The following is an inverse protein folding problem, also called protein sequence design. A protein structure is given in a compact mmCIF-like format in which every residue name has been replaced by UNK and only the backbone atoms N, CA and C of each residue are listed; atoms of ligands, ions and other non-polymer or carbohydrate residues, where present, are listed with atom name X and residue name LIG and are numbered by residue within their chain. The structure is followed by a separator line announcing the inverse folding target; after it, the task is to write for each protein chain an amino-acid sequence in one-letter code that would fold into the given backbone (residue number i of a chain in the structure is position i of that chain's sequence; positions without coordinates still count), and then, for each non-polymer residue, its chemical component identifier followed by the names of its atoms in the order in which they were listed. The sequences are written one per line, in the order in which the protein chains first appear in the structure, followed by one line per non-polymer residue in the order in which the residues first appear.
data_IF_940123194868
#
_entry.id   IF_940123194868
#
_cell.length_a   1.000
_cell.length_b   1.000
_cell.length_c   1.000
_cell.angle_alpha   90.00
_cell.angle_beta   90.00
_cell.angle_gamma   90.00
#
_symmetry.space_group_name_H-M   'P 1'
#
loop_
_entity.id
_entity.type
_entity.pdbx_description
1 polymer ?
#
# COMPACT_ATOMS: atom_id res chain seq x y z
N UNK A 1 -31.32 -7.94 4.29
CA UNK A 1 -30.63 -9.01 3.73
C UNK A 1 -29.57 -8.50 2.90
N UNK A 2 -28.50 -8.68 3.07
CA UNK A 2 -27.46 -7.79 2.51
C UNK A 2 -27.50 -8.83 0.62
N UNK A 3 -26.59 -7.81 -0.33
CA UNK A 3 -27.16 -8.41 -1.44
C UNK A 3 -25.60 -9.15 -2.30
N UNK A 4 -25.36 -10.24 -2.22
CA UNK A 4 -24.13 -10.61 -2.56
C UNK A 4 -23.21 -10.28 -3.69
N UNK A 5 -24.06 -10.27 -4.63
CA UNK A 5 -23.17 -9.29 -5.73
C UNK A 5 -22.72 -7.69 -5.52
N UNK A 6 -22.73 -6.98 -4.11
CA UNK A 6 -22.17 -5.72 -3.75
C UNK A 6 -20.97 -6.14 -3.59
N UNK A 7 -20.05 -5.70 -3.79
CA UNK A 7 -18.42 -5.57 -3.85
C UNK A 7 -18.32 -5.01 -2.69
N UNK A 8 -17.72 -5.79 -1.73
CA UNK A 8 -16.98 -5.08 -0.28
C UNK A 8 -15.49 -4.66 -0.65
N UNK A 9 -15.48 -3.61 -0.52
CA UNK A 9 -14.11 -2.69 -0.34
C UNK A 9 -13.79 -3.09 1.03
N UNK A 10 -12.55 -3.28 1.06
CA UNK A 10 -11.23 -3.33 2.46
C UNK A 10 -10.14 -2.31 1.70
N UNK A 11 -10.51 -1.27 3.18
CA UNK A 11 -9.19 -0.31 2.95
C UNK A 11 -8.51 -0.25 4.42
N UNK A 12 -6.98 -0.73 3.87
CA UNK A 12 -6.43 -0.73 5.06
C UNK A 12 -5.36 1.05 5.43
N UNK A 13 -5.54 1.59 5.80
CA UNK A 13 -4.85 3.02 5.46
C UNK A 13 -4.33 2.98 6.83
N UNK A 14 -2.98 2.44 7.52
CA UNK A 14 -2.11 2.45 8.49
C UNK A 14 -1.11 3.82 8.34
N UNK A 15 -0.42 3.52 6.82
CA UNK A 15 0.75 4.67 7.32
C UNK A 15 0.27 5.89 6.74
N UNK A 16 -1.00 5.58 5.94
CA UNK A 16 -1.53 7.43 5.07
C UNK A 16 -3.04 6.68 4.86
N UNK A 17 -4.01 7.97 4.77
CA UNK A 17 -5.46 7.46 4.24
C UNK A 17 -5.36 7.56 3.10
N UNK A 18 -6.33 6.55 2.52
CA UNK A 18 -6.47 6.09 0.98
C UNK A 18 -8.20 6.79 0.40
N UNK A 19 -8.46 7.39 -0.30
CA UNK A 19 -9.39 8.38 -0.31
C UNK A 19 -10.45 7.46 -1.01
N UNK A 20 -11.74 8.02 -0.83
CA UNK A 20 -13.14 7.28 -1.57
C UNK A 20 -12.92 7.37 -3.19
N UNK A 21 -13.05 8.66 -3.41
CA UNK A 21 -12.61 9.08 -4.59
C UNK A 21 -11.58 8.36 -5.46
N UNK A 22 -10.11 7.58 -4.68
CA UNK A 22 -9.27 7.26 -6.06
C UNK A 22 -9.49 5.62 -5.47
N UNK A 23 -10.24 4.98 -4.95
CA UNK A 23 -11.21 3.77 -4.62
C UNK A 23 -11.88 3.55 -5.67
N UNK A 24 -12.93 4.51 -5.64
CA UNK A 24 -14.06 4.42 -6.89
C UNK A 24 -13.45 4.62 -8.33
N UNK A 25 -12.61 5.71 -8.45
CA UNK A 25 -11.76 5.82 -10.17
C UNK A 25 -11.19 4.51 -10.08
N UNK A 26 -9.84 3.27 -9.31
CA UNK A 26 -9.30 2.42 -9.58
C UNK A 26 -10.55 1.11 -9.50
N UNK A 27 -11.56 1.10 -9.21
CA UNK A 27 -12.48 -0.02 -9.49
C UNK A 27 -13.68 0.29 -10.73
N UNK A 28 -13.34 -0.69 -11.72
CA UNK A 28 -14.31 -0.88 -12.68
C UNK A 28 -15.80 -0.25 -12.65
N UNK A 29 -16.43 0.07 -12.97
CA UNK A 29 -17.90 0.86 -12.98
C UNK A 29 -18.90 -0.62 -13.26
N UNK A 30 -18.22 -1.73 -14.06
CA UNK A 30 -19.08 -2.56 -14.19
C UNK A 30 -19.23 -3.71 -13.02
N UNK A 31 -17.93 -3.23 -12.04
CA UNK A 31 -17.78 -4.18 -10.61
C UNK A 31 -18.19 -3.23 -9.65
N UNK A 32 -18.87 -2.10 -9.95
CA UNK A 32 -19.96 -1.34 -8.45
C UNK A 32 -20.65 -1.17 -9.13
N UNK A 33 -21.69 -1.43 -10.37
CA UNK A 33 -23.01 -1.87 -10.81
C UNK A 33 -23.69 -2.32 -9.77
N UNK A 34 -23.84 -3.31 -9.07
CA UNK A 34 -24.16 -3.33 -8.06
C UNK A 34 -24.62 -2.71 -6.66
N UNK A 35 -23.86 -1.49 -6.80
CA UNK A 35 -22.57 -1.14 -5.53
C UNK A 35 -21.93 -1.34 -4.67
N UNK A 36 -21.63 -1.18 -3.27
CA UNK A 36 -20.02 -1.37 -2.84
C UNK A 36 -20.18 -1.05 -1.25
N UNK A 37 -20.01 -1.26 -0.62
CA UNK A 37 -19.85 -0.98 0.63
C UNK A 37 -18.29 -0.91 1.20
N UNK A 38 -18.08 -0.13 1.99
CA UNK A 38 -16.33 -0.53 2.24
C UNK A 38 -16.70 -0.11 4.02
N UNK A 39 -15.17 -0.81 4.19
CA UNK A 39 -14.80 -1.40 5.30
C UNK A 39 -13.35 -0.32 5.87
N UNK A 40 -13.05 -0.13 6.50
CA UNK A 40 -12.22 0.42 6.90
C UNK A 40 -11.04 -0.13 8.42
N UNK A 41 -10.00 -1.16 7.94
CA UNK A 41 -9.30 -1.85 8.68
C UNK A 41 -7.84 -1.28 9.54
N UNK A 42 -8.07 -0.38 10.52
CA UNK A 42 -6.82 0.51 11.06
C UNK A 42 -6.41 0.00 12.56
N UNK A 43 -5.79 -1.05 12.63
CA UNK A 43 -5.54 -1.41 13.82
C UNK A 43 -4.40 -0.37 14.62
N UNK A 44 -4.20 0.60 14.20
CA UNK A 44 -3.03 1.45 14.72
C UNK A 44 -2.98 2.62 13.16
N UNK A 45 -2.72 4.05 13.39
CA UNK A 45 -2.38 4.90 12.81
C UNK A 45 -0.13 5.24 13.15
N UNK A 46 -0.31 5.43 11.80
CA UNK A 46 1.51 5.66 12.35
C UNK A 46 2.53 6.37 10.91
N UNK A 47 3.30 6.15 10.70
CA UNK A 47 4.20 6.99 9.71
C UNK A 47 5.48 5.74 9.34
N UNK A 48 5.54 5.90 8.27
CA UNK A 48 6.45 4.88 8.10
C UNK A 48 7.90 4.50 8.36
N UNK A 49 8.80 5.76 9.19
CA UNK A 49 9.73 6.53 10.07
C UNK A 49 9.60 5.68 11.59
N UNK A 50 8.49 5.52 11.94
CA UNK A 50 8.37 4.73 13.67
C UNK A 50 7.60 3.72 13.43
N UNK A 51 7.83 2.82 12.38
CA UNK A 51 7.75 1.50 12.77
C UNK A 51 7.77 0.45 13.41
N UNK A 52 9.49 1.39 13.75
CA UNK A 52 10.19 0.33 14.95
C UNK A 52 9.33 0.58 16.08
N UNK A 53 8.74 1.72 16.59
CA UNK A 53 8.08 1.84 17.75
C UNK A 53 6.55 1.34 17.89
N UNK A 54 6.31 0.24 16.97
CA UNK A 54 4.82 -0.04 17.10
C UNK A 54 4.91 -1.57 18.20
N UNK A 55 4.08 -1.59 19.29
CA UNK A 55 3.88 -2.63 19.40
C UNK A 55 3.01 -3.82 18.75
N UNK A 56 3.58 -4.83 18.34
CA UNK A 56 3.14 -5.91 17.47
C UNK A 56 2.23 -6.30 17.89
N UNK A 57 2.33 -6.92 19.35
CA UNK A 57 0.73 -7.71 20.15
C UNK A 57 0.04 -6.67 19.79
N UNK A 58 -0.21 -5.73 20.41
CA UNK A 58 -1.69 -4.90 20.76
C UNK A 58 -1.85 -4.54 19.27
N UNK A 59 -1.54 -4.40 18.19
CA UNK A 59 -1.77 -4.32 16.27
C UNK A 59 -2.07 -5.29 16.26
N UNK A 60 -1.14 -6.31 16.50
CA UNK A 60 -2.22 -7.89 16.14
C UNK A 60 -3.70 -7.89 16.57
N UNK A 61 -3.84 -7.78 18.57
CA UNK A 61 -4.98 -8.76 19.35
C UNK A 61 -6.43 -7.28 18.53
N UNK A 62 -5.57 -5.57 18.25
CA UNK A 62 -6.72 -4.97 17.63
C UNK A 62 -7.51 -5.47 16.06
N UNK A 63 -6.17 -6.27 15.34
CA UNK A 63 -6.36 -6.39 13.87
C UNK A 63 -7.27 -7.66 13.68
N UNK A 64 -7.17 -8.71 14.65
CA UNK A 64 -8.42 -9.54 14.96
C UNK A 64 -9.41 -9.15 15.41
N UNK A 65 -9.31 -8.25 16.19
CA UNK A 65 -10.57 -7.22 16.66
C UNK A 65 -11.82 -6.90 15.23
N UNK A 66 -10.96 -5.81 15.17
CA UNK A 66 -11.21 -5.01 13.67
C UNK A 66 -11.60 -5.95 12.43
N UNK A 67 -10.94 -7.25 12.22
CA UNK A 67 -11.57 -8.02 11.55
C UNK A 67 -12.51 -9.21 11.62
N UNK A 68 -13.14 -9.64 12.89
CA UNK A 68 -13.41 -10.17 13.49
C UNK A 68 -15.34 -9.71 13.32
N UNK A 69 -15.05 -8.27 14.00
CA UNK A 69 -15.82 -7.21 13.87
C UNK A 69 -16.54 -7.04 12.53
N UNK A 70 -16.17 -6.73 11.67
CA UNK A 70 -16.47 -5.99 10.25
C UNK A 70 -15.94 -6.46 9.07
N UNK A 71 -15.55 -7.57 8.91
CA UNK A 71 -15.19 -8.77 7.96
C UNK A 71 -15.72 -9.85 7.63
N UNK A 72 -15.34 -10.59 9.52
CA UNK A 72 -15.57 -11.99 9.24
C UNK A 72 -17.30 -12.29 8.70
N UNK A 73 -18.14 -11.55 9.62
CA UNK A 73 -19.04 -12.02 8.94
C UNK A 73 -19.88 -11.71 7.61
N UNK A 74 -19.13 -10.69 6.80
CA UNK A 74 -19.35 -10.20 5.32
C UNK A 74 -18.73 -11.27 4.47
N UNK A 75 -17.86 -11.78 4.44
CA UNK A 75 -16.79 -12.71 3.80
C UNK A 75 -17.26 -14.18 3.48
N UNK A 76 -18.85 -14.47 4.04
CA UNK A 76 -19.13 -15.95 4.02
C UNK A 76 -20.01 -15.79 3.08
N UNK A 77 -20.58 -14.50 2.29
CA UNK A 77 -21.43 -14.31 1.30
C UNK A 77 -21.28 -13.22 0.41
N UNK A 78 -20.53 -12.50 0.42
CA UNK A 78 -19.42 -11.65 -0.53
C UNK A 78 -19.17 -12.86 -1.71
N UNK A 79 -19.15 -12.52 -2.80
CA UNK A 79 -18.52 -13.03 -4.14
C UNK A 79 -17.24 -12.61 -4.40
N UNK A 80 -16.89 -11.24 -4.06
CA UNK A 80 -15.95 -10.52 -4.61
C UNK A 80 -15.42 -9.46 -3.57
N UNK A 81 -13.95 -9.10 -3.00
CA UNK A 81 -13.56 -8.04 -2.21
C UNK A 81 -12.71 -7.05 -3.09
N UNK A 82 -12.62 -5.61 -3.11
CA UNK A 82 -11.81 -5.39 -3.50
C UNK A 82 -10.51 -4.46 -2.13
N UNK A 83 -9.04 -4.99 -2.36
CA UNK A 83 -8.83 -4.82 -0.83
C UNK A 83 -7.29 -3.29 -1.62
N UNK A 84 -7.37 -2.22 -0.59
CA UNK A 84 -6.55 -1.08 -1.12
C UNK A 84 -5.74 -0.95 0.66
N UNK A 85 -4.64 -0.79 0.32
CA UNK A 85 -3.26 -0.93 1.56
C UNK A 85 -2.36 0.11 1.38
N UNK A 86 -2.63 0.90 2.78
CA UNK A 86 -1.10 1.43 2.83
C UNK A 86 -0.83 1.23 4.12
N UNK A 87 -0.45 0.07 4.42
CA UNK A 87 -0.08 -1.18 5.62
C UNK A 87 1.17 -1.40 5.73
N UNK A 88 1.96 -1.85 6.58
CA UNK A 88 3.42 -2.41 6.84
C UNK A 88 3.36 -3.60 6.61
N UNK A 89 4.16 -4.37 5.62
CA UNK A 89 4.20 -5.56 5.30
C UNK A 89 3.68 -6.62 6.18
N UNK A 90 3.75 -6.91 7.69
CA UNK A 90 3.36 -7.75 8.10
C UNK A 90 1.70 -7.79 8.44
N UNK A 91 1.07 -6.55 8.74
CA UNK A 91 -0.05 -6.56 9.01
C UNK A 91 -0.55 -6.75 7.63
N UNK A 92 -0.50 -6.53 6.26
CA UNK A 92 -1.18 -7.07 4.74
C UNK A 92 -0.86 -8.22 4.88
N UNK A 93 0.07 -8.78 5.27
CA UNK A 93 0.67 -10.69 5.46
C UNK A 93 -0.80 -10.99 6.38
N UNK A 94 -0.86 -10.51 7.66
CA UNK A 94 -1.49 -10.99 8.34
C UNK A 94 -3.22 -11.18 7.89
N UNK A 95 -3.61 -9.72 7.99
CA UNK A 95 -4.88 -9.16 7.17
C UNK A 95 -5.25 -10.61 5.72
N UNK A 96 -4.24 -10.72 5.11
CA UNK A 96 -4.58 -11.47 3.88
C UNK A 96 -4.74 -13.26 4.82
N UNK A 97 -3.65 -13.77 5.67
CA UNK A 97 -3.91 -14.65 6.50
C UNK A 97 -5.32 -15.13 7.21
N UNK A 98 -5.96 -14.16 7.96
CA UNK A 98 -6.93 -14.09 8.27
C UNK A 98 -8.26 -14.14 7.38
N UNK A 99 -7.91 -13.82 5.89
CA UNK A 99 -9.49 -13.96 4.67
C UNK A 99 -9.00 -15.34 4.33
N UNK A 100 -8.03 -16.10 4.66
CA UNK A 100 -7.69 -16.74 3.30
C UNK A 100 -8.36 -17.16 2.13
N UNK A 101 -8.33 -18.00 1.28
CA UNK A 101 -9.13 -18.37 0.06
C UNK A 101 -10.30 -18.56 -0.05
N UNK A 102 -11.48 -18.14 1.30
CA UNK A 102 -12.26 -18.22 1.00
C UNK A 102 -13.11 -17.01 0.61
N UNK A 103 -13.07 -16.25 0.02
CA UNK A 103 -13.08 -15.54 -1.31
C UNK A 103 -12.46 -14.57 -2.28
N UNK A 104 -13.18 -14.56 -3.66
CA UNK A 104 -12.38 -13.78 -4.31
C UNK A 104 -11.96 -12.45 -4.28
N UNK A 105 -10.59 -12.03 -3.78
CA UNK A 105 -9.92 -10.85 -3.67
C UNK A 105 -9.11 -10.16 -4.85
N UNK A 106 -9.50 -9.31 -5.09
CA UNK A 106 -8.82 -8.48 -6.04
C UNK A 106 -7.83 -7.01 -5.60
N UNK A 107 -6.95 -7.19 -5.51
CA UNK A 107 -5.80 -6.28 -5.15
C UNK A 107 -5.60 -5.19 -6.00
N UNK A 108 -5.57 -3.62 -5.28
CA UNK A 108 -5.28 -2.27 -6.13
C UNK A 108 -4.02 -2.23 -5.70
N UNK A 109 -3.12 -1.57 -5.85
CA UNK A 109 -1.60 -1.56 -5.83
C UNK A 109 -1.20 -0.06 -6.03
N UNK A 110 -0.95 0.72 -5.08
CA UNK A 110 -0.99 2.50 -5.40
C UNK A 110 0.61 2.52 -6.69
N UNK A 111 0.18 3.10 -7.52
CA UNK A 111 1.29 3.03 -8.26
C UNK A 111 2.24 4.17 -7.62
N UNK A 112 3.79 4.67 -7.94
CA UNK A 112 4.21 5.42 -6.87
C UNK A 112 4.69 6.77 -8.05
N UNK A 113 4.07 6.28 -9.19
CA UNK A 113 4.66 7.49 -10.25
C UNK A 113 3.39 7.74 -10.62
N UNK A 114 2.13 7.67 -11.52
CA UNK A 114 1.36 8.02 -11.60
C UNK A 114 -0.10 8.20 -10.32
N UNK A 115 0.55 7.82 -8.96
CA UNK A 115 -0.11 8.48 -7.62
C UNK A 115 -1.70 7.77 -7.73
N UNK A 116 -1.66 6.84 -8.66
CA UNK A 116 -3.17 6.10 -8.59
C UNK A 116 -3.27 4.71 -8.35
N UNK A 117 -4.32 3.64 -8.67
CA UNK A 117 -4.02 2.59 -8.14
C UNK A 117 -4.38 1.59 -9.17
N UNK A 118 -4.33 2.14 -10.14
CA UNK A 118 -5.08 1.78 -11.45
C UNK A 118 -3.64 0.60 -12.32
N UNK A 119 -4.09 -0.58 -12.54
CA UNK A 119 -3.41 -1.32 -13.04
C UNK A 119 -2.80 -1.11 -14.44
N UNK A 120 -1.84 -1.59 -14.63
CA UNK A 120 -1.78 -1.56 -16.51
C UNK A 120 -2.04 -2.58 -17.40
N UNK A 121 -2.65 -2.66 -17.99
CA UNK A 121 -3.49 -3.55 -19.48
C UNK A 121 -2.49 -4.42 -20.07
N UNK A 122 -2.43 -5.95 -19.57
CA UNK A 122 -1.53 -6.93 -20.20
C UNK A 122 -1.67 -7.13 -21.57
N UNK A 123 -3.04 -6.42 -22.48
CA UNK A 123 -3.25 -6.60 -23.56
C UNK A 123 -2.40 -5.14 -24.82
N UNK A 124 -1.62 -4.41 -23.49
CA UNK A 124 -1.11 -2.88 -24.52
C UNK A 124 -0.18 -3.87 -25.57
N UNK A 125 -0.23 -3.28 -26.43
CA UNK A 125 1.14 -3.73 -27.70
C UNK A 125 2.69 -2.92 -26.99
N UNK A 126 2.78 -2.27 -25.46
CA UNK A 126 3.30 -2.00 -24.35
C UNK A 126 3.38 -2.44 -23.13
N UNK A 127 2.99 -3.78 -23.56
CA UNK A 127 2.99 -4.76 -21.99
C UNK A 127 4.41 -5.30 -21.77
N UNK A 128 4.71 -4.91 -20.27
CA UNK A 128 6.05 -5.26 -20.04
C UNK A 128 6.01 -7.12 -20.29
N UNK A 129 7.24 -7.54 -20.80
CA UNK A 129 7.28 -8.72 -21.01
C UNK A 129 6.68 -10.11 -19.45
N UNK A 130 6.04 -11.09 -19.48
CA UNK A 130 5.29 -11.55 -18.65
C UNK A 130 6.97 -11.99 -17.50
N UNK A 131 6.41 -11.53 -16.67
CA UNK A 131 7.51 -11.63 -15.38
C UNK A 131 7.02 -12.91 -14.91
N UNK A 132 9.10 -13.59 -14.83
CA UNK A 132 9.18 -14.23 -13.79
C UNK A 132 10.23 -14.70 -12.69
N UNK A 133 8.92 -15.28 -11.60
CA UNK A 133 10.06 -15.19 -10.70
C UNK A 133 10.88 -15.87 -10.36
N UNK A 134 12.37 -16.09 -9.78
CA UNK A 134 13.14 -16.86 -9.65
C UNK A 134 12.86 -17.75 -8.66
N UNK A 135 12.81 -19.02 -8.38
CA UNK A 135 13.02 -19.62 -6.99
C UNK A 135 14.28 -20.30 -6.88
N UNK A 136 15.43 -19.73 -5.47
CA UNK A 136 16.32 -20.43 -5.60
C UNK A 136 15.76 -21.81 -4.02
N UNK A 137 16.09 -22.73 -4.07
CA UNK A 137 16.07 -24.07 -3.21
C UNK A 137 17.26 -24.58 -3.32
N UNK A 138 17.30 -25.02 -1.76
CA UNK A 138 19.10 -25.60 -1.37
C UNK A 138 18.53 -27.21 -2.32
N UNK A 139 19.92 -27.33 -2.55
CA UNK A 139 20.17 -28.76 -3.12
C UNK A 139 19.31 -29.74 -2.76
N UNK A 140 19.71 -29.95 -1.46
CA UNK A 140 18.76 -31.27 -0.55
C UNK A 140 18.08 -30.64 0.44
N UNK A 141 16.90 -32.00 0.98
CA UNK A 141 16.20 -31.36 2.31
C UNK A 141 17.07 -32.44 3.20
N UNK A 142 16.26 -31.89 4.43
CA UNK A 142 16.83 -32.76 5.62
C UNK A 142 15.28 -33.27 6.76
N UNK A 143 15.62 -34.13 7.50
CA UNK A 143 14.50 -34.72 8.21
C UNK A 143 15.08 -34.05 9.74
N UNK A 144 15.95 -33.90 10.22
CA UNK A 144 15.75 -32.99 11.31
C UNK A 144 15.07 -31.48 11.70
N UNK A 145 14.42 -31.10 12.81
CA UNK A 145 14.01 -30.47 13.65
C UNK A 145 14.70 -28.72 13.76
N UNK A 146 13.87 -28.07 12.53
CA UNK A 146 14.45 -26.71 12.73
C UNK A 146 14.15 -25.91 12.12
N UNK A 147 13.91 -24.27 11.91
CA UNK A 147 13.46 -23.43 11.08
C UNK A 147 14.11 -23.47 9.56
N UNK A 148 13.17 -22.78 8.72
CA UNK A 148 13.17 -22.33 7.34
C UNK A 148 13.37 -21.33 7.33
N UNK A 149 15.04 -20.21 6.90
CA UNK A 149 14.11 -18.94 6.03
C UNK A 149 13.54 -19.33 4.59
N UNK A 150 12.88 -17.99 4.49
CA UNK A 150 12.16 -17.86 3.33
C UNK A 150 12.36 -16.23 2.90
N UNK A 151 13.09 -15.59 2.55
CA UNK A 151 13.04 -14.52 1.50
C UNK A 151 12.07 -14.09 0.39
N UNK A 152 11.52 -13.08 0.29
CA UNK A 152 10.51 -12.56 -0.68
C UNK A 152 10.78 -11.20 -1.18
N UNK A 153 11.59 -11.41 -2.29
CA UNK A 153 12.15 -9.87 -2.78
C UNK A 153 11.98 -9.25 -4.58
N UNK A 154 10.87 -8.53 -4.35
CA UNK A 154 10.06 -8.06 -5.39
C UNK A 154 10.58 -6.44 -5.61
N UNK A 155 10.84 -5.77 -3.94
CA UNK A 155 10.78 -4.64 -4.30
C UNK A 155 12.58 -3.82 -4.03
N UNK A 156 12.88 -4.60 -3.48
CA UNK A 156 14.47 -4.62 -3.12
C UNK A 156 14.89 -6.12 -2.86
N UNK A 157 16.38 -6.28 -2.97
CA UNK A 157 17.03 -7.78 -2.42
C UNK A 157 17.16 -7.72 -1.66
N UNK A 158 16.84 -8.89 -0.67
CA UNK A 158 17.01 -8.59 0.79
C UNK A 158 18.20 -9.61 0.77
N UNK A 159 19.51 -9.09 1.66
CA UNK A 159 20.59 -9.90 1.53
C UNK A 159 20.60 -10.95 2.53
N UNK A 160 21.29 -12.14 2.23
CA UNK A 160 21.27 -13.40 3.03
C UNK A 160 21.80 -13.42 4.30
N UNK A 161 22.97 -12.28 4.64
CA UNK A 161 23.66 -11.99 5.44
C UNK A 161 22.96 -10.96 6.59
N UNK A 162 21.88 -10.37 6.21
CA UNK A 162 21.15 -9.48 7.33
C UNK A 162 19.87 -10.35 7.59
N UNK A 163 19.34 -11.62 7.20
CA UNK A 163 18.60 -12.76 7.73
C UNK A 163 19.48 -13.49 8.41
N UNK A 164 20.90 -13.81 7.99
CA UNK A 164 21.66 -14.61 9.09
C UNK A 164 21.93 -14.35 10.36
N UNK A 165 21.88 -12.56 10.49
CA UNK A 165 21.89 -12.09 12.19
C UNK A 165 20.61 -12.58 13.10
N UNK A 166 19.67 -12.12 11.88
CA UNK A 166 18.33 -12.54 13.17
C UNK A 166 18.05 -14.32 13.21
N UNK A 167 18.56 -15.24 12.26
CA UNK A 167 17.94 -16.40 12.66
C UNK A 167 19.39 -16.98 11.69
N UNK A 168 20.50 -17.19 12.94
CA UNK A 168 21.36 -17.89 12.32
C UNK A 168 21.70 -19.50 12.28
N UNK A 169 20.45 -20.18 12.96
CA UNK A 169 20.51 -21.58 12.61
C UNK A 169 19.19 -21.90 12.09
N UNK A 170 19.03 -21.95 10.73
CA UNK A 170 17.89 -22.27 9.86
C UNK A 170 18.84 -24.15 8.99
N UNK A 171 17.74 -24.80 8.64
CA UNK A 171 17.50 -25.87 8.11
C UNK A 171 18.22 -25.76 6.66
N UNK A 172 17.64 -24.53 6.41
CA UNK A 172 17.77 -23.92 4.80
C UNK A 172 17.08 -22.37 4.48
N UNK A 173 17.90 -22.24 3.45
CA UNK A 173 17.37 -20.27 2.74
C UNK A 173 16.80 -20.82 1.60
N UNK A 174 15.31 -19.87 1.81
CA UNK A 174 14.49 -20.29 0.42
C UNK A 174 14.60 -18.64 -0.44
N UNK A 175 14.56 -18.47 -1.47
CA UNK A 175 14.92 -17.23 -2.29
C UNK A 175 13.94 -17.24 -3.41
N UNK A 176 12.40 -16.34 -2.83
CA UNK A 176 11.52 -15.93 -3.80
C UNK A 176 11.80 -14.49 -4.60
N UNK A 177 12.47 -14.54 -6.16
CA UNK A 177 12.99 -13.03 -6.08
C UNK A 177 12.68 -12.98 -7.71
N UNK A 178 12.19 -11.50 -8.17
CA UNK A 178 12.30 -10.97 -9.35
C UNK A 178 14.22 -10.89 -9.68
N UNK A 179 14.45 -11.33 -11.19
CA UNK A 179 15.89 -10.76 -11.52
C UNK A 179 16.32 -9.71 -11.53
N UNK A 180 15.39 -8.49 -11.75
CA UNK A 180 15.45 -6.97 -11.71
C UNK A 180 14.56 -6.48 -10.69
N UNK A 181 14.23 -6.77 -9.27
CA UNK A 181 13.98 -5.63 -8.20
C UNK A 181 13.57 -4.49 -8.24
N UNK A 182 12.27 -3.65 -8.42
CA UNK A 182 12.08 -2.48 -7.95
C UNK A 182 10.98 -2.38 -7.18
N UNK A 183 10.57 -1.02 -6.97
CA UNK A 183 8.90 -0.91 -6.15
C UNK A 183 8.27 -0.61 -7.34
N UNK A 184 7.83 -0.16 -8.15
CA UNK A 184 6.97 -0.63 -9.45
C UNK A 184 7.13 -1.61 -10.10
N UNK A 185 7.87 -2.57 -9.79
CA UNK A 185 8.64 -3.79 -10.71
C UNK A 185 6.94 -4.20 -11.04
N UNK A 186 6.10 -4.98 -10.39
CA UNK A 186 4.71 -5.11 -10.44
C UNK A 186 3.72 -4.40 -11.31
N UNK A 187 3.57 -4.38 -12.08
CA UNK A 187 2.79 -3.25 -12.83
C UNK A 187 1.61 -3.56 -13.43
N UNK A 188 1.23 -5.23 -13.30
CA UNK A 188 0.18 -5.55 -13.62
C UNK A 188 -0.61 -6.72 -12.66
N UNK A 189 -1.60 -6.87 -12.57
CA UNK A 189 -2.31 -7.95 -11.89
C UNK A 189 -1.80 -9.48 -12.17
N UNK A 190 -1.13 -9.66 -13.87
CA UNK A 190 -0.79 -10.78 -13.92
C UNK A 190 0.59 -10.78 -13.37
N UNK A 191 1.74 -10.23 -13.25
CA UNK A 191 2.75 -9.94 -12.76
C UNK A 191 2.88 -10.05 -11.49
N UNK A 192 2.07 -9.62 -10.50
CA UNK A 192 1.70 -9.74 -9.01
C UNK A 192 1.26 -11.12 -8.85
N UNK A 193 0.42 -12.09 -10.03
CA UNK A 193 -0.28 -13.05 -9.38
C UNK A 193 1.00 -14.41 -9.75
N UNK A 194 2.10 -14.02 -10.79
CA UNK A 194 3.03 -15.14 -11.01
C UNK A 194 3.89 -15.31 -10.14
N UNK A 195 4.18 -13.88 -8.62
CA UNK A 195 4.90 -13.91 -7.59
C UNK A 195 4.23 -14.46 -6.45
N UNK A 196 2.84 -14.70 -6.37
CA UNK A 196 2.06 -15.59 -5.31
C UNK A 196 2.07 -16.85 -5.76
N UNK A 197 2.26 -17.65 -7.18
CA UNK A 197 2.88 -18.53 -7.69
C UNK A 197 4.03 -19.16 -6.88
N UNK A 198 5.21 -18.34 -7.46
CA UNK A 198 6.27 -19.12 -7.10
C UNK A 198 6.43 -18.98 -5.52
N UNK A 199 5.86 -18.17 -5.06
CA UNK A 199 5.75 -18.20 -3.26
C UNK A 199 5.25 -19.42 -2.62
N UNK A 200 4.29 -19.36 -3.37
CA UNK A 200 3.50 -20.70 -2.63
C UNK A 200 4.07 -21.79 -3.42
N UNK A 201 4.56 -22.09 -4.53
CA UNK A 201 5.28 -23.49 -4.88
C UNK A 201 6.63 -23.44 -4.22
N UNK A 202 7.52 -22.31 -3.59
CA UNK A 202 8.23 -22.18 -2.39
C UNK A 202 7.97 -22.74 -0.58
N UNK A 203 6.55 -22.59 -1.11
CA UNK A 203 6.41 -23.25 0.68
C UNK A 203 5.76 -24.47 0.55
N UNK A 204 5.18 -25.03 -0.47
CA UNK A 204 4.88 -26.37 -0.93
C UNK A 204 5.98 -27.16 -0.94
N UNK A 205 7.35 -26.86 -1.99
CA UNK A 205 8.56 -27.27 -1.76
C UNK A 205 9.48 -27.31 -0.41
N UNK A 206 9.73 -26.29 0.39
CA UNK A 206 10.09 -26.08 1.72
C UNK A 206 9.45 -27.25 2.56
N UNK A 207 7.87 -27.57 2.53
CA UNK A 207 7.62 -28.24 3.13
C UNK A 207 7.53 -29.70 2.87
N UNK A 208 7.40 -30.07 1.38
CA UNK A 208 8.22 -31.14 1.17
C UNK A 208 9.56 -31.74 1.55
N UNK A 209 10.37 -30.60 1.52
CA UNK A 209 11.81 -30.99 1.71
C UNK A 209 11.95 -31.24 3.21
N UNK A 210 11.34 -30.11 4.13
CA UNK A 210 11.41 -30.29 5.73
C UNK A 210 10.47 -30.59 6.49
N UNK A 211 10.01 -32.02 6.18
CA UNK A 211 8.75 -32.37 6.63
C UNK A 211 8.70 -31.82 8.23
N UNK A 212 9.33 -31.84 8.63
CA UNK A 212 9.94 -31.65 10.25
C UNK A 212 10.09 -30.31 10.78
N UNK A 213 10.33 -29.55 9.76
CA UNK A 213 10.23 -27.94 10.04
C UNK A 213 9.71 -27.32 10.87
N UNK A 214 10.08 -26.43 11.76
CA UNK A 214 9.30 -26.12 13.16
C UNK A 214 9.00 -24.80 13.08
N UNK A 215 9.33 -23.89 12.02
CA UNK A 215 8.78 -22.60 11.96
C UNK A 215 9.42 -22.35 10.20
N UNK A 216 8.59 -21.28 9.82
CA UNK A 216 8.97 -20.53 8.47
C UNK A 216 9.39 -19.10 8.73
N UNK A 217 10.38 -18.53 8.93
CA UNK A 217 10.58 -16.88 8.84
C UNK A 217 10.81 -16.20 7.46
N UNK A 218 9.62 -15.47 7.73
CA UNK A 218 9.28 -14.34 6.38
C UNK A 218 10.20 -13.58 6.23
N UNK A 219 11.21 -13.18 5.93
CA UNK A 219 11.36 -11.90 5.35
C UNK A 219 11.46 -11.25 3.82
N UNK A 220 10.17 -10.04 3.80
CA UNK A 220 9.65 -9.60 2.71
C UNK A 220 10.04 -8.46 2.49
N UNK A 221 10.36 -7.60 1.27
CA UNK A 221 10.27 -6.16 0.26
C UNK A 221 9.48 -6.78 -0.80
N UNK A 222 8.34 -6.45 -0.52
CA UNK A 222 7.24 -6.23 -1.41
C UNK A 222 6.38 -5.14 -1.32
N UNK A 223 5.33 -4.81 -2.36
CA UNK A 223 4.56 -4.05 -2.24
C UNK A 223 3.45 -4.82 -1.28
N UNK A 224 2.60 -3.78 -0.69
CA UNK A 224 1.59 -4.04 0.21
C UNK A 224 0.40 -5.19 -0.28
N UNK A 225 0.17 -4.34 -1.72
CA UNK A 225 -1.60 -5.56 -1.78
C UNK A 225 -0.31 -7.19 -2.33
N UNK A 226 0.91 -6.95 -2.80
CA UNK A 226 1.29 -8.70 -3.16
C UNK A 226 2.14 -8.91 -1.68
N UNK A 227 1.76 -8.53 -0.34
CA UNK A 227 1.92 -9.38 0.70
C UNK A 227 0.87 -9.64 1.47
N UNK A 228 -0.92 -8.96 0.95
CA UNK A 228 -1.87 -9.37 1.53
C UNK A 228 -1.94 -10.94 0.68
N UNK A 229 -2.01 -10.94 -0.50
CA UNK A 229 -1.91 -12.28 -1.38
C UNK A 229 -1.11 -13.37 -0.95
N UNK A 230 -0.08 -12.96 -0.38
CA UNK A 230 1.02 -13.92 0.10
C UNK A 230 0.51 -14.42 1.39
N UNK A 231 0.03 -13.88 2.19
CA UNK A 231 -0.46 -13.79 3.52
C UNK A 231 -2.14 -15.16 3.39
N UNK A 232 -2.61 -14.57 2.53
CA UNK A 232 -3.67 -15.43 1.54
C UNK A 232 -3.54 -16.60 1.58
N UNK A 233 -2.18 -17.14 1.07
CA UNK A 233 -1.81 -18.59 0.34
C UNK A 233 -1.21 -19.39 2.12
N UNK A 234 -1.06 -18.83 2.80
CA UNK A 234 -0.54 -19.79 4.27
C UNK A 234 -1.67 -20.44 5.19
N UNK A 235 -1.45 -21.75 4.54
CA UNK A 235 -2.41 -22.61 5.37
C UNK A 235 -1.91 -22.84 6.72
N UNK A 236 -2.62 -22.53 8.15
CA UNK A 236 -2.18 -22.95 9.19
C UNK A 236 -2.81 -24.19 9.82
N UNK A 237 -3.25 -25.26 8.87
CA UNK A 237 -2.97 -26.37 8.86
C UNK A 237 -2.07 -27.32 8.47
N UNK A 238 -1.63 -27.08 7.26
CA UNK A 238 -0.37 -27.51 6.48
C UNK A 238 0.65 -27.09 7.15
N UNK A 239 0.88 -25.23 7.07
CA UNK A 239 2.57 -25.06 7.60
C UNK A 239 2.75 -24.41 8.86
N UNK A 240 3.81 -25.15 9.63
CA UNK A 240 4.03 -24.17 11.35
C UNK A 240 3.52 -22.45 10.91
N UNK A 241 3.88 -22.24 12.59
CA UNK A 241 4.12 -20.59 12.80
C UNK A 241 5.03 -20.67 11.33
N UNK A 242 4.46 -18.52 10.63
CA UNK A 242 5.38 -18.55 9.86
C UNK A 242 5.26 -16.96 10.67
N UNK A 243 6.51 -16.23 10.77
CA UNK A 243 7.35 -15.66 11.27
C UNK A 243 8.08 -14.34 10.86
N UNK A 244 6.89 -13.06 10.92
CA UNK A 244 6.79 -12.58 9.76
C UNK A 244 7.90 -11.36 10.56
N UNK A 245 9.07 -10.16 9.62
CA UNK A 245 9.53 -9.17 9.92
C UNK A 245 9.50 -7.65 9.47
N UNK A 246 9.89 -6.69 10.17
CA UNK A 246 9.59 -5.46 9.64
C UNK A 246 11.18 -5.01 9.56
N UNK A 247 11.32 -4.33 8.59
CA UNK A 247 12.32 -3.65 7.92
C UNK A 247 12.55 -2.43 8.73
N UNK A 248 13.83 -1.91 9.31
CA UNK A 248 13.94 -0.63 9.82
C UNK A 248 15.82 -0.67 9.68
N UNK A 249 15.63 0.46 8.57
CA UNK A 249 17.63 0.74 8.10
C UNK A 249 18.11 1.59 9.05
N UNK A 250 18.12 1.48 10.26
CA UNK A 250 18.76 1.96 11.09
C UNK A 250 18.67 1.18 12.18
N UNK A 251 18.37 0.24 12.25
CA UNK A 251 17.68 -0.97 12.94
C UNK A 251 19.50 -1.60 13.08
N UNK A 252 19.72 -2.27 14.58
CA UNK A 252 21.01 -3.54 14.45
C UNK A 252 20.29 -4.34 14.92
N UNK A 253 19.43 -5.73 14.76
CA UNK A 253 19.67 -5.56 13.50
C UNK A 253 18.39 -5.14 12.53
N UNK A 254 18.88 -5.19 11.53
CA UNK A 254 17.52 -4.28 10.67
C UNK A 254 16.36 -4.85 10.30
N UNK A 255 16.15 -6.07 10.61
CA UNK A 255 14.98 -6.73 10.56
C UNK A 255 14.56 -6.81 11.89
N UNK A 256 13.15 -6.90 12.55
CA UNK A 256 12.69 -7.22 13.80
C UNK A 256 11.39 -7.59 13.49
N UNK A 257 11.16 -8.89 14.38
CA UNK A 257 10.30 -9.91 14.46
C UNK A 257 8.93 -9.11 14.56
N UNK A 258 8.29 -8.79 13.93
CA UNK A 258 6.87 -8.18 14.30
C UNK A 258 5.81 -9.44 14.17
N UNK A 259 5.08 -9.93 13.59
CA UNK A 259 3.55 -10.96 13.74
C UNK A 259 4.10 -12.29 13.25
N UNK A 260 3.96 -12.93 14.38
CA UNK A 260 3.60 -14.32 14.15
C UNK A 260 2.10 -14.72 13.41
N UNK A 261 1.88 -15.79 12.38
CA UNK A 261 1.09 -16.40 11.72
C UNK A 261 0.82 -17.68 11.97
N UNK A 262 -0.03 -17.94 12.95
CA UNK A 262 -0.46 -19.22 13.94
C UNK A 262 -1.70 -19.60 13.79
N UNK A 263 -1.80 -20.88 14.18
CA UNK A 263 -3.29 -21.53 13.78
C UNK A 263 -4.24 -20.83 14.91
N UNK A 264 -4.03 -20.06 16.75
CA UNK A 264 -4.65 -18.88 17.15
C UNK A 264 -4.67 -18.32 16.87
N UNK A 265 -4.37 -17.54 15.62
CA UNK A 265 -4.73 -15.92 15.52
C UNK A 265 -6.03 -16.20 14.52
N UNK A 266 -6.71 -17.88 14.15
CA UNK A 266 -8.02 -18.48 14.13
C UNK A 266 -8.99 -18.73 14.81
N UNK A 267 -8.51 -18.98 16.30
CA UNK A 267 -8.86 -20.03 17.07
C UNK A 267 -10.33 -19.12 17.50
N UNK A 268 -10.52 -18.17 17.44
CA UNK A 268 -11.96 -17.50 17.79
C UNK A 268 -12.79 -17.14 16.57
N UNK A 269 -12.38 -17.64 15.47
CA UNK A 269 -13.37 -17.33 14.29
C UNK A 269 -14.04 -18.77 13.78
N UNK A 270 -15.82 -18.72 13.79
CA UNK A 270 -16.13 -19.38 13.82
C UNK A 270 -16.32 -19.75 11.84
N UNK A 271 -15.96 -21.46 11.94
CA UNK A 271 -16.03 -21.69 10.17
C UNK A 271 -17.18 -20.31 9.19
N UNK A 272 -16.81 -19.87 7.99
CA UNK A 272 -18.01 -19.26 7.22
C UNK A 272 -18.82 -20.08 7.06
N UNK A 273 -20.62 -19.69 6.76
CA UNK A 273 -21.65 -21.01 6.62
C UNK A 273 -21.76 -20.77 5.07
N UNK A 274 -21.02 -21.90 4.52
CA UNK A 274 -21.11 -22.09 3.39
C UNK A 274 -22.34 -22.58 2.90
N UNK A 275 -23.54 -22.32 3.25
CA UNK A 275 -25.07 -23.15 2.58
C UNK A 275 -25.94 -22.07 1.87
N UNK A 276 -26.13 -21.88 1.13
CA UNK A 276 -27.66 -21.96 0.53
C UNK A 276 -27.08 -20.51 -0.77
N UNK A 277 -27.01 -20.89 -2.26
CA UNK A 277 -27.69 -19.84 -3.42
C UNK A 277 -28.06 -21.10 -4.19
N UNK A 278 -29.39 -21.69 -3.68
CA UNK A 278 -30.57 -22.53 -4.92
C UNK A 278 -31.46 -21.66 -4.92
N UNK A 279 -32.10 -21.51 -6.46
CA UNK A 279 -33.29 -20.88 -7.01
C UNK A 279 -33.91 -20.07 -6.84
N UNK A 280 -34.52 -19.25 -7.73
CA UNK A 280 -36.29 -18.42 -8.10
C UNK A 280 -35.20 -17.13 -7.93
N UNK A 281 -35.60 -16.20 -8.62
CA UNK A 281 -36.52 -15.72 -9.78
C UNK A 281 -37.59 -14.57 -10.23
N UNK A 282 -37.54 -14.52 -11.27
CA UNK A 282 -38.03 -13.13 -11.77
C UNK A 282 -38.81 -12.46 -11.32
N UNK A 283 -39.04 -10.98 -11.06
CA UNK A 283 -39.88 -10.24 -11.93
C UNK A 283 -40.16 -8.71 -10.92
N UNK A 284 -40.07 -7.58 -11.81
CA UNK A 284 -40.69 -6.31 -11.75
C UNK A 284 -40.62 -4.87 -10.65
N UNK A 285 -40.38 -3.91 -11.71
CA UNK A 285 -40.66 -2.49 -11.32
C UNK A 285 -39.63 -1.73 -10.91
N UNK A 286 -39.42 -0.77 -11.89
CA UNK A 286 -38.98 0.54 -11.97
C UNK A 286 -39.80 1.66 -11.46
N UNK A 287 -39.70 2.02 -10.71
CA UNK A 287 -40.07 4.06 -10.54
C UNK A 287 -38.92 4.58 -9.94
N UNK A 288 -39.30 6.08 -10.22
CA UNK A 288 -38.70 6.82 -10.16
C UNK A 288 -38.57 8.10 -9.01
N UNK A 289 -37.49 8.64 -8.86
CA UNK A 289 -37.56 10.22 -8.47
C UNK A 289 -37.52 10.58 -6.73
N UNK A 290 -36.73 10.87 -6.01
CA UNK A 290 -35.96 12.81 -6.33
C UNK A 290 -34.52 12.64 -5.04
N UNK A 291 -34.15 13.86 -4.68
CA UNK A 291 -33.93 15.38 -5.86
C UNK A 291 -32.17 15.45 -5.86
N UNK A 292 -32.27 16.63 -6.37
CA UNK A 292 -31.08 17.51 -6.50
C UNK A 292 -30.34 18.06 -5.36
N UNK A 293 -29.80 17.82 -4.71
CA UNK A 293 -28.77 18.64 -3.45
C UNK A 293 -27.31 19.39 -4.22
N UNK A 294 -27.34 20.64 -4.47
CA UNK A 294 -26.41 21.28 -4.56
C UNK A 294 -25.15 21.17 -4.35
N UNK A 295 -24.02 21.92 -5.05
CA UNK A 295 -22.73 22.33 -5.50
C UNK A 295 -22.23 22.65 -4.43
N UNK A 296 -21.06 21.71 -4.02
CA UNK A 296 -19.71 21.91 -2.87
C UNK A 296 -18.38 22.82 -3.48
N UNK A 297 -18.83 22.92 -4.87
CA UNK A 297 -17.15 23.79 -5.15
C UNK A 297 -17.36 25.40 -4.49
N UNK A 298 -16.87 25.86 -3.68
CA UNK A 298 -16.02 27.23 -3.04
C UNK A 298 -15.35 27.13 -2.04
N UNK A 299 -14.68 26.60 -1.92
CA UNK A 299 -13.78 26.81 -0.19
C UNK A 299 -12.75 27.21 -1.03
N UNK A 300 -12.07 28.42 -0.58
CA UNK A 300 -10.77 28.41 -0.79
C UNK A 300 -9.20 28.31 -0.55
N UNK A 301 -8.40 27.62 -1.47
CA UNK A 301 -7.51 26.58 -1.13
C UNK A 301 -6.20 27.15 -0.08
N UNK A 302 -6.06 26.47 0.89
CA UNK A 302 -5.32 27.11 2.31
C UNK A 302 -3.75 25.73 1.76
N UNK A 303 -3.63 25.75 1.24
CA UNK A 303 -2.89 24.03 0.81
C UNK A 303 -1.19 24.58 0.76
N UNK A 304 -0.72 26.26 1.00
CA UNK A 304 0.29 26.63 0.88
C UNK A 304 1.41 26.83 2.82
N UNK A 305 -0.08 26.79 3.33
CA UNK A 305 0.12 27.00 4.80
C UNK A 305 -0.66 25.72 5.47
N UNK A 306 -0.86 25.05 5.28
CA UNK A 306 -1.14 23.60 5.21
C UNK A 306 0.14 22.85 6.16
N UNK A 307 -0.04 22.20 7.21
CA UNK A 307 0.88 21.50 8.22
C UNK A 307 1.07 20.55 7.65
N UNK A 308 0.47 19.88 6.29
CA UNK A 308 0.46 18.37 5.64
C UNK A 308 -0.03 18.99 4.32
N UNK A 309 1.00 18.18 3.26
CA UNK A 309 0.09 18.89 1.64
C UNK A 309 -0.59 18.16 1.46
N UNK A 310 -1.55 18.96 0.91
CA UNK A 310 -3.22 18.30 0.52
C UNK A 310 -3.30 17.93 -0.80
N UNK A 311 -2.79 17.34 -1.10
CA UNK A 311 -2.52 16.51 -2.46
C UNK A 311 -3.99 15.81 -3.25
N UNK A 312 -5.42 16.38 -2.34
CA UNK A 312 -6.22 16.25 -2.21
C UNK A 312 -6.88 18.05 -3.21
N UNK A 313 -6.04 18.81 -3.26
CA UNK A 313 -6.70 20.29 -3.97
C UNK A 313 -6.00 20.50 -4.73
N UNK A 314 -6.43 20.81 -6.28
CA UNK A 314 -6.50 21.41 -7.55
C UNK A 314 -5.25 22.14 -7.35
N UNK A 315 -4.90 23.09 -6.23
CA UNK A 315 -3.89 23.76 -6.70
C UNK A 315 -2.97 23.27 -6.23
N UNK A 316 -2.92 22.34 -5.33
CA UNK A 316 -1.83 21.70 -4.69
C UNK A 316 -0.71 20.94 -5.78
N UNK A 317 -1.62 20.16 -6.44
CA UNK A 317 -1.74 19.06 -7.64
C UNK A 317 -1.17 20.06 -9.08
N UNK A 318 -1.37 21.10 -9.15
CA UNK A 318 -0.95 22.12 -10.11
C UNK A 318 0.28 22.92 -9.77
N UNK A 319 0.45 22.88 -8.23
CA UNK A 319 1.79 23.72 -7.85
C UNK A 319 3.18 22.40 -7.89
N UNK A 320 2.43 21.85 -7.35
CA UNK A 320 3.35 20.11 -7.97
C UNK A 320 4.16 19.70 -8.94
N UNK A 321 3.40 20.31 -10.00
CA UNK A 321 3.53 19.73 -11.37
C UNK A 321 4.30 21.05 -11.86
N UNK A 322 4.33 22.42 -11.39
CA UNK A 322 4.60 23.69 -11.52
C UNK A 322 6.50 23.29 -11.47
N UNK A 323 6.59 22.88 -9.93
CA UNK A 323 7.84 22.36 -9.25
C UNK A 323 8.56 21.45 -9.99
N UNK A 324 7.95 20.14 -10.54
CA UNK A 324 8.67 18.96 -11.64
C UNK A 324 8.85 19.80 -12.94
N UNK A 325 8.34 21.21 -13.56
CA UNK A 325 8.58 21.03 -14.88
C UNK A 325 9.63 22.43 -14.76
N UNK A 326 9.47 23.85 -13.88
CA UNK A 326 10.48 24.02 -14.03
C UNK A 326 11.61 24.14 -13.37
N UNK A 327 12.26 22.77 -12.32
CA UNK A 327 13.41 22.24 -11.68
C UNK A 327 13.02 20.64 -12.06
N UNK A 328 13.47 20.60 -13.08
CA UNK A 328 13.41 19.06 -13.75
C UNK A 328 14.83 18.35 -14.05
N UNK A 329 15.59 18.83 -13.29
CA UNK A 329 16.77 18.06 -13.10
C UNK A 329 17.11 18.41 -11.39
N UNK A 330 17.92 17.30 -10.41
CA UNK A 330 18.15 17.14 -9.62
C UNK A 330 18.72 18.00 -8.67
N UNK A 331 20.25 18.47 -9.66
CA UNK A 331 20.78 19.76 -9.10
C UNK A 331 19.93 21.03 -9.32
N UNK A 332 18.92 21.55 -10.01
CA UNK A 332 17.99 22.83 -10.04
C UNK A 332 17.10 22.34 -8.82
N UNK A 333 16.62 21.33 -8.41
CA UNK A 333 15.58 20.62 -7.71
C UNK A 333 16.47 21.14 -5.38
N UNK A 334 17.45 20.55 -5.86
CA UNK A 334 18.33 20.25 -4.60
C UNK A 334 18.76 21.93 -4.60
N UNK A 335 19.11 22.30 -5.57
CA UNK A 335 19.40 23.98 -5.77
C UNK A 335 18.24 25.06 -4.74
N UNK A 336 17.04 24.92 -5.16
CA UNK A 336 16.09 25.74 -4.83
C UNK A 336 15.18 25.45 -3.30
N UNK A 337 15.40 23.89 -2.59
CA UNK A 337 15.41 24.05 -1.75
C UNK A 337 15.98 24.16 -0.80
N UNK A 338 17.55 24.15 -0.73
CA UNK A 338 18.30 25.00 0.09
C UNK A 338 17.78 26.61 -0.01
N UNK A 339 18.00 27.03 -1.37
CA UNK A 339 17.56 28.43 -1.47
C UNK A 339 16.41 28.83 -0.06
N UNK A 340 15.39 27.91 -0.13
CA UNK A 340 13.71 27.71 0.58
C UNK A 340 14.08 27.45 1.98
N UNK A 341 15.07 27.04 2.25
CA UNK A 341 15.58 26.39 4.59
C UNK A 341 14.91 24.97 4.27
N UNK A 342 14.42 24.11 3.34
CA UNK A 342 13.83 23.16 3.38
C UNK A 342 15.18 21.95 3.58
N UNK A 343 14.73 21.02 4.46
CA UNK A 343 15.43 19.99 5.48
C UNK A 343 15.76 19.14 3.84
N UNK A 344 16.97 18.94 2.68
CA UNK A 344 17.91 18.08 2.26
C UNK A 344 18.04 16.93 2.69
N UNK A 345 18.58 16.28 4.08
CA UNK A 345 18.71 14.71 4.75
C UNK A 345 17.04 13.91 4.64
N UNK A 346 16.44 14.41 4.99
CA UNK A 346 14.88 14.05 4.85
C UNK A 346 14.36 13.52 3.14
N UNK A 347 14.81 14.12 1.81
CA UNK A 347 14.78 13.90 0.75
C UNK A 347 15.50 13.12 0.17
N UNK A 348 15.12 11.56 -0.52
CA UNK A 348 15.86 11.08 -1.59
C UNK A 348 16.07 11.69 -2.71
N UNK A 349 17.20 11.97 -3.00
CA UNK A 349 17.54 12.73 -4.21
C UNK A 349 18.02 11.44 -5.03
N UNK A 350 18.20 10.11 -5.22
CA UNK A 350 18.72 8.91 -5.93
C UNK A 350 17.28 8.57 -6.78
N UNK A 351 16.61 9.47 -6.50
CA UNK A 351 14.98 9.03 -7.25
C UNK A 351 14.41 10.10 -8.60
N UNK A 352 13.76 9.45 -9.52
CA UNK A 352 13.41 10.36 -10.50
C UNK A 352 12.99 12.12 -9.40
N UNK A 353 13.10 13.58 -11.18
CA UNK A 353 12.60 14.51 -10.32
C UNK A 353 10.98 14.70 -9.81
N UNK A 354 10.45 14.07 -10.42
CA UNK A 354 9.00 13.82 -10.06
C UNK A 354 8.54 13.56 -8.39
N UNK A 355 9.59 12.31 -8.43
CA UNK A 355 9.38 11.31 -6.65
C UNK A 355 9.91 12.64 -5.76
N UNK A 356 11.20 13.68 -6.15
CA UNK A 356 11.85 14.36 -5.39
C UNK A 356 11.29 15.25 -4.61
N UNK A 357 10.29 15.65 -5.80
CA UNK A 357 9.52 17.05 -5.39
C UNK A 357 8.10 16.65 -4.81
N UNK A 358 7.73 15.35 -4.57
CA UNK A 358 6.86 14.76 -3.70
C UNK A 358 7.13 14.86 -2.47
N UNK A 359 8.15 14.34 -1.80
CA UNK A 359 8.99 14.20 -0.61
C UNK A 359 8.90 15.40 -0.10
N UNK A 360 9.70 16.14 -1.46
CA UNK A 360 10.17 17.54 -0.83
C UNK A 360 9.02 18.94 -0.92
N UNK A 361 8.04 18.59 -1.67
CA UNK A 361 6.68 19.34 -0.97
C UNK A 361 6.10 18.71 0.15
N UNK A 362 6.23 17.33 0.54
CA UNK A 362 5.31 16.69 2.41
C UNK A 362 6.29 17.53 2.76
N UNK A 363 7.81 17.96 2.94
CA UNK A 363 9.00 17.74 3.69
C UNK A 363 8.72 19.40 4.55
N UNK A 364 8.45 20.62 2.83
CA UNK A 364 8.02 21.28 2.60
C UNK A 364 6.60 21.96 3.79
N UNK A 365 5.55 21.18 3.47
CA UNK A 365 4.52 21.43 4.59
C UNK A 365 4.48 21.16 5.18
N UNK A 366 5.67 20.00 6.30
CA UNK A 366 5.33 19.63 7.74
C UNK A 366 6.30 20.63 8.45
N UNK A 367 7.25 21.48 7.55
CA UNK A 367 8.19 22.52 8.26
C UNK A 367 7.73 23.67 8.01
N UNK A 368 6.28 23.66 7.66
CA UNK A 368 5.79 25.25 7.22
C UNK A 368 6.27 26.05 6.05
N UNK A 369 7.04 25.51 5.35
CA UNK A 369 7.75 26.29 4.67
C UNK A 369 7.06 26.37 3.00
N UNK A 370 5.89 25.71 2.79
CA UNK A 370 5.22 25.57 1.72
C UNK A 370 5.07 27.08 0.79
N UNK A 371 4.66 27.98 1.57
CA UNK A 371 4.07 29.23 1.11
C UNK A 371 5.71 29.84 0.66
N UNK A 372 7.09 29.60 1.90
CA UNK A 372 8.15 30.38 1.09
C UNK A 372 8.64 29.67 0.32
N UNK A 373 8.62 28.39 -0.02
CA UNK A 373 9.08 27.60 -1.29
C UNK A 373 8.39 27.94 -2.72
N UNK A 374 6.90 28.78 -2.40
CA UNK A 374 6.14 29.33 -3.81
C UNK A 374 6.63 30.27 -3.62
N UNK A 375 6.85 31.19 -2.99
CA UNK A 375 7.66 32.58 -2.92
C UNK A 375 9.21 32.56 -3.45
N UNK A 376 10.06 31.60 -3.32
CA UNK A 376 11.54 31.60 -3.66
C UNK A 376 11.99 31.70 -4.83
N UNK A 377 10.36 30.44 -5.42
CA UNK A 377 10.51 30.26 -6.80
C UNK A 377 9.83 31.26 -7.61
N UNK A 378 8.84 31.78 -7.22
CA UNK A 378 8.57 33.39 -7.90
C UNK A 378 9.33 34.26 -7.69
N UNK A 379 10.59 34.42 -6.99
CA UNK A 379 11.35 35.44 -7.45
C UNK A 379 12.74 34.77 -8.36
N UNK A 380 12.95 33.40 -8.86
CA UNK A 380 13.54 33.16 -9.33
C UNK A 380 13.85 32.91 -10.47
N UNK A 381 14.61 34.00 -11.26
CA UNK A 381 14.28 34.27 -13.06
C UNK A 381 14.96 33.13 -13.82
N UNK A 382 15.64 32.00 -13.42
CA UNK A 382 15.41 31.27 -14.09
C UNK A 382 13.88 30.31 -14.64
N UNK A 383 13.22 30.84 -13.58
CA UNK A 383 12.17 29.85 -14.36
C UNK A 383 10.58 31.02 -14.56
N UNK A 384 11.38 32.26 -14.96
CA UNK A 384 9.69 33.06 -15.13
C UNK A 384 9.09 33.09 -16.42
N UNK A 385 9.42 31.67 -17.17
CA UNK A 385 8.08 31.60 -17.56
C UNK A 385 6.77 30.46 -17.11
N UNK A 386 6.84 29.97 -16.05
CA UNK A 386 6.24 29.66 -14.99
C UNK A 386 5.71 30.52 -13.48
N UNK A 387 6.20 32.11 -13.83
CA UNK A 387 5.47 33.20 -12.87
C UNK A 387 4.18 33.42 -12.69
N UNK A 388 3.18 33.42 -14.30
CA UNK A 388 2.24 33.56 -14.17
C UNK A 388 1.04 32.30 -13.57
N UNK A 389 1.54 30.95 -13.56
CA UNK A 389 0.87 30.02 -12.76
C UNK A 389 1.66 30.50 -11.39
N UNK A 390 2.90 30.72 -11.31
CA UNK A 390 2.81 30.51 -9.37
C UNK A 390 1.80 31.77 -8.62
N UNK A 391 1.74 33.46 -9.73
CA UNK A 391 0.73 34.15 -9.68
C UNK A 391 -0.10 33.98 -9.00
N UNK A 392 -0.95 32.88 -9.79
CA UNK A 392 -2.60 32.24 -9.87
C UNK A 392 -3.13 32.01 -8.54
N UNK A 393 -1.78 30.45 -8.69
CA UNK A 393 -1.97 29.62 -6.81
C UNK A 393 -1.53 30.68 -5.56
N UNK A 394 -0.20 31.49 -5.72
CA UNK A 394 0.00 32.13 -4.59
C UNK A 394 -1.92 33.50 -4.16
N UNK A 395 -2.21 33.61 -5.64
CA UNK A 395 -3.30 34.85 -5.32
C UNK A 395 -4.76 33.86 -4.74
N UNK A 396 -4.86 32.69 -5.78
CA UNK A 396 -5.56 32.13 -4.97
C UNK A 396 -5.86 31.32 -2.85
N UNK A 397 -4.25 31.69 -2.91
CA UNK A 397 -4.36 31.15 -1.48
C UNK A 397 -4.32 32.71 -0.56
N UNK A 398 -4.75 33.57 -0.69
CA UNK A 398 -4.82 34.75 -0.46
C UNK A 398 -6.10 35.58 -0.25
N UNK A 399 -7.42 34.76 -0.21
CA UNK A 399 -8.63 35.30 -0.95
C UNK A 399 -9.23 35.65 0.63
N UNK A 400 -8.68 35.38 1.76
CA UNK A 400 -9.64 35.12 3.16
C UNK A 400 -9.11 36.58 4.15
N UNK A 401 -8.26 37.08 3.96
CA UNK A 401 -7.49 38.12 4.80
C UNK A 401 -8.45 39.74 5.12
N UNK A 402 -8.78 40.22 3.93
CA UNK A 402 -9.74 41.27 3.90
C UNK A 402 -10.77 42.09 4.28
N UNK A 403 -11.43 41.18 4.71
CA UNK A 403 -13.03 41.42 4.86
C UNK A 403 -13.04 41.29 5.94
N UNK A 404 -12.12 41.51 7.32
CA UNK A 404 -12.54 41.83 8.70
C UNK A 404 -11.92 42.50 9.23
N UNK A 405 -11.81 43.75 8.96
CA UNK A 405 -11.84 44.95 10.03
C UNK A 405 -11.61 46.62 8.88
N UNK A 406 -12.84 47.39 9.67
CA UNK A 406 -13.09 48.28 9.78
C UNK A 406 -14.34 48.93 9.61
N UNK A 407 -14.76 50.37 11.08
CA UNK A 407 -14.82 50.12 12.15
C UNK A 407 -16.59 50.20 12.49
#
# INVERSE_FOLDING_TARGET
MSDPNRLLVVSHPVLAPIGLDRMEHAIPASERAGGWDLVEITPVRTELGRLHEIDWAAVLAEQERLFAERIHGEIAWRRRLAYFGFAPIPLALHLGYLMTRSVNVDVYQHNRFRFDWAWSSDDSASAPPPLKPQICLPEHGSRDEGPVVIRVSTSHRIAPWETAEVVPSSLAEVDVMLAVPGEDALRTQSALTEVVVAFNEALSRVKSMFPRLTAIHLFAAVPVGLAFRMGAQINPTIYPEVITYQYWRKGTPRYRQAIVLAERCRAGLSAPCLDLVASAGNNVVVDAALPVVMNLYDAPSRFLDAPSYRWDEEASSCFCEIMVRAYDSVPRAREILAKSGIDRYSINFEQPVRAIWYEALEVAAREGLTRRLAQRARTDNSIAAYHPELDKIIKATHTTKEGACQP
#
